data_IF_431196062498
#
_entry.id   IF_431196062498
#
_cell.length_a   1.000
_cell.length_b   1.000
_cell.length_c   1.000
_cell.angle_alpha   90.00
_cell.angle_beta   90.00
_cell.angle_gamma   90.00
#
_symmetry.space_group_name_H-M   'P 1'
#
loop_
_entity.id
_entity.type
_entity.pdbx_description
1 polymer ?
#
# COMPACT_ATOMS: atom_id res chain seq x y z
N UNK A 1 5.21 -33.40 8.09
CA UNK A 1 5.50 -32.54 8.96
C UNK A 1 4.46 -31.66 8.60
N UNK A 2 3.19 -31.64 9.41
CA UNK A 2 2.02 -31.66 9.90
C UNK A 2 1.56 -29.93 10.88
N UNK A 3 2.07 -29.19 10.42
CA UNK A 3 2.00 -27.89 11.44
C UNK A 3 2.00 -26.59 10.64
N UNK A 4 1.24 -25.63 11.04
CA UNK A 4 0.86 -24.56 10.45
C UNK A 4 2.05 -23.95 10.33
N UNK A 5 3.36 -24.13 10.98
CA UNK A 5 4.85 -23.28 10.65
C UNK A 5 4.96 -23.98 9.12
N UNK A 6 4.69 -23.18 7.67
CA UNK A 6 5.24 -23.10 6.29
C UNK A 6 6.34 -22.35 5.93
N UNK A 7 7.44 -22.69 5.32
CA UNK A 7 8.07 -21.83 4.40
C UNK A 7 6.85 -20.47 3.71
N UNK A 8 7.57 -19.38 4.25
CA UNK A 8 6.25 -18.37 3.39
C UNK A 8 7.08 -16.96 3.43
N UNK A 9 6.56 -16.07 2.63
CA UNK A 9 7.64 -14.53 2.46
C UNK A 9 7.08 -13.80 3.86
N UNK A 10 8.31 -14.28 4.75
CA UNK A 10 8.99 -13.48 5.78
C UNK A 10 9.36 -11.98 5.58
N UNK A 11 9.04 -10.97 6.17
CA UNK A 11 9.28 -9.59 6.10
C UNK A 11 10.56 -9.49 6.67
N UNK A 12 11.30 -10.19 7.89
CA UNK A 12 12.89 -9.96 8.17
C UNK A 12 13.45 -11.11 7.26
N UNK A 13 13.14 -11.65 6.15
CA UNK A 13 14.12 -12.28 5.29
C UNK A 13 15.09 -13.41 6.15
N UNK A 14 14.14 -13.61 7.10
CA UNK A 14 14.74 -15.39 7.85
C UNK A 14 14.44 -16.51 7.24
N UNK A 15 15.42 -17.43 7.26
CA UNK A 15 15.05 -18.82 6.48
C UNK A 15 14.29 -20.00 7.19
N UNK A 16 13.14 -19.49 8.39
CA UNK A 16 12.28 -20.44 9.17
C UNK A 16 11.37 -20.55 8.92
N UNK A 17 10.43 -21.50 9.12
CA UNK A 17 9.34 -21.79 9.05
C UNK A 17 8.24 -20.65 9.87
N UNK A 18 7.31 -20.06 9.12
CA UNK A 18 6.94 -19.07 9.82
C UNK A 18 4.92 -19.61 9.68
N UNK A 19 4.01 -18.55 10.83
CA UNK A 19 3.05 -18.26 10.91
C UNK A 19 2.70 -17.19 10.52
N UNK A 20 1.38 -17.27 9.74
CA UNK A 20 1.14 -15.99 9.61
C UNK A 20 -0.44 -15.25 10.51
N UNK A 21 -0.45 -14.63 11.71
CA UNK A 21 -1.57 -13.99 12.54
C UNK A 21 -2.18 -13.06 11.41
N UNK A 22 -3.78 -13.00 11.66
CA UNK A 22 -4.57 -11.86 10.98
C UNK A 22 -5.14 -11.60 12.32
N UNK A 23 -4.76 -10.05 12.58
CA UNK A 23 -5.83 -9.40 13.86
C UNK A 23 -7.05 -8.72 13.85
N UNK A 24 -7.93 -8.86 14.09
CA UNK A 24 -8.82 -7.88 13.75
C UNK A 24 -9.04 -6.89 15.43
N UNK A 25 -9.11 -5.39 15.28
CA UNK A 25 -9.34 -4.56 16.07
C UNK A 25 -10.32 -3.60 15.77
N UNK A 26 -11.16 -3.50 16.98
CA UNK A 26 -11.78 -1.60 16.73
C UNK A 26 -11.28 -0.83 16.55
N UNK A 27 -12.28 0.49 16.58
CA UNK A 27 -11.40 1.62 16.05
C UNK A 27 -10.86 2.53 17.12
N UNK A 28 -10.49 1.83 18.57
CA UNK A 28 -9.73 2.10 19.42
C UNK A 28 -8.82 1.43 19.71
N UNK A 29 -8.30 0.27 18.95
CA UNK A 29 -7.20 -0.94 18.77
C UNK A 29 -7.58 -2.00 19.61
N UNK A 30 -9.14 -2.32 19.89
CA UNK A 30 -8.87 -3.56 21.33
C UNK A 30 -8.72 -4.26 20.18
N UNK A 31 -8.45 -5.52 20.52
CA UNK A 31 -9.19 -6.81 19.47
C UNK A 31 -10.01 -7.50 19.88
N UNK A 32 -10.49 -7.52 18.34
CA UNK A 32 -11.89 -8.90 18.25
C UNK A 32 -12.01 -10.26 18.24
N UNK A 33 -10.80 -10.46 17.61
CA UNK A 33 -10.62 -11.55 16.54
C UNK A 33 -9.47 -11.88 16.10
N UNK A 34 -8.73 -12.75 16.33
CA UNK A 34 -7.54 -13.15 15.37
C UNK A 34 -8.08 -14.86 14.69
N UNK A 35 -6.83 -15.07 13.80
CA UNK A 35 -6.68 -16.02 13.25
C UNK A 35 -5.38 -16.50 12.87
N UNK A 36 -4.75 -18.02 13.24
CA UNK A 36 -3.60 -18.13 12.59
C UNK A 36 -3.53 -19.05 11.33
N UNK A 37 -2.72 -18.95 10.55
CA UNK A 37 -2.54 -19.50 9.33
C UNK A 37 -1.26 -20.05 8.62
N UNK A 38 -1.45 -20.58 8.31
CA UNK A 38 -0.16 -21.33 7.70
C UNK A 38 1.01 -20.57 6.85
N UNK A 39 2.41 -20.27 6.98
CA UNK A 39 3.18 -19.34 6.42
C UNK A 39 3.02 -18.79 5.21
N UNK A 40 2.59 -19.73 4.40
CA UNK A 40 2.43 -19.75 2.95
C UNK A 40 1.39 -19.48 2.12
N UNK A 41 0.37 -19.73 3.28
CA UNK A 41 -1.23 -18.63 3.09
C UNK A 41 -0.77 -17.54 2.52
N UNK A 42 -1.97 -17.83 1.33
CA UNK A 42 -2.13 -16.37 0.58
C UNK A 42 -3.25 -14.95 1.67
N UNK A 43 -2.53 -14.09 2.31
CA UNK A 43 -3.19 -12.83 2.74
C UNK A 43 -4.33 -12.74 2.57
N UNK A 44 -4.65 -12.32 1.36
CA UNK A 44 -6.25 -12.12 1.14
C UNK A 44 -7.50 -13.29 0.68
N UNK A 45 -6.76 -13.97 1.39
CA UNK A 45 -7.93 -15.32 1.44
C UNK A 45 -8.05 -15.24 3.04
N UNK A 46 -7.73 -14.60 3.40
CA UNK A 46 -7.32 -14.82 5.39
C UNK A 46 -8.35 -14.15 5.55
N UNK A 47 -8.74 -12.86 4.90
CA UNK A 47 -9.82 -11.73 5.72
C UNK A 47 -10.91 -12.04 5.95
N UNK A 48 -12.03 -12.40 4.59
CA UNK A 48 -13.43 -12.76 4.69
C UNK A 48 -13.48 -14.19 5.68
N UNK A 49 -13.06 -15.12 5.93
CA UNK A 49 -13.46 -15.76 6.95
C UNK A 49 -13.39 -15.00 8.40
N UNK A 50 -12.40 -14.48 8.43
CA UNK A 50 -12.34 -13.61 10.24
C UNK A 50 -13.49 -13.06 10.34
N UNK A 51 -13.73 -12.00 8.82
CA UNK A 51 -14.91 -10.82 9.04
C UNK A 51 -16.19 -11.77 9.12
N UNK A 52 -16.28 -12.68 8.92
CA UNK A 52 -17.42 -13.35 9.06
C UNK A 52 -17.50 -14.22 10.21
N UNK A 53 -16.38 -14.57 11.01
CA UNK A 53 -16.63 -14.95 12.34
C UNK A 53 -16.98 -14.18 13.52
N UNK A 54 -16.68 -12.55 13.29
CA UNK A 54 -17.17 -11.37 13.95
C UNK A 54 -18.45 -11.11 13.78
N UNK A 55 -18.71 -11.27 12.49
CA UNK A 55 -20.59 -11.00 11.77
C UNK A 55 -21.13 -11.89 12.52
N UNK A 56 -20.89 -13.09 12.98
CA UNK A 56 -21.29 -14.19 13.82
C UNK A 56 -21.43 -14.18 15.27
N UNK A 57 -20.58 -13.90 15.63
CA UNK A 57 -20.10 -13.77 17.27
C UNK A 57 -20.65 -12.89 18.03
N UNK A 58 -20.43 -11.26 17.29
CA UNK A 58 -20.89 -10.31 17.58
C UNK A 58 -22.50 -9.98 16.98
N UNK A 59 -22.73 -10.23 16.42
CA UNK A 59 -24.25 -9.55 15.74
C UNK A 59 -23.94 -8.53 14.99
N UNK A 60 -22.92 -8.36 14.28
CA UNK A 60 -22.66 -7.12 13.84
C UNK A 60 -23.31 -7.30 12.57
N UNK A 61 -24.24 -6.17 12.60
CA UNK A 61 -25.25 -6.18 10.85
C UNK A 61 -24.56 -4.89 10.21
N UNK A 62 -23.64 -3.86 10.52
CA UNK A 62 -23.25 -2.61 9.58
C UNK A 62 -21.53 -2.73 10.80
N UNK A 63 -20.81 -2.38 9.73
CA UNK A 63 -19.27 -2.33 9.58
C UNK A 63 -18.46 -1.78 8.24
N UNK A 64 -17.38 -1.01 8.86
CA UNK A 64 -16.51 0.04 8.08
C UNK A 64 -15.20 -1.02 8.02
N UNK A 65 -15.00 -1.94 7.53
CA UNK A 65 -13.72 -2.70 7.27
C UNK A 65 -12.11 -1.77 7.10
N UNK A 66 -11.26 -1.35 7.42
CA UNK A 66 -9.91 -0.73 7.44
C UNK A 66 -8.70 -1.74 6.97
N UNK A 67 -8.56 -2.10 5.99
CA UNK A 67 -6.79 -2.87 5.68
C UNK A 67 -5.93 -1.78 4.66
N UNK A 68 -4.84 -2.91 4.51
CA UNK A 68 -4.17 -2.11 3.79
C UNK A 68 -4.06 -2.93 2.67
N UNK A 69 -2.94 -2.51 1.80
CA UNK A 69 -3.44 -2.99 0.44
C UNK A 69 -2.84 -4.12 -0.07
N UNK A 70 -2.45 -4.88 0.83
CA UNK A 70 -2.77 -6.68 1.06
C UNK A 70 -3.63 -7.30 0.72
N UNK A 71 -4.59 -6.74 1.73
CA UNK A 71 -5.72 -7.52 1.37
C UNK A 71 -7.19 -6.65 0.48
N UNK A 72 -6.48 -6.09 -0.22
CA UNK A 72 -7.28 -5.45 -1.34
C UNK A 72 -7.98 -6.34 -2.55
N UNK A 73 -8.00 -7.64 -2.25
CA UNK A 73 -8.43 -8.34 -3.49
C UNK A 73 -10.54 -7.80 -4.11
N UNK A 74 -10.57 -8.26 -5.28
CA UNK A 74 -11.63 -7.45 -5.69
C UNK A 74 -12.62 -8.47 -4.67
N UNK A 75 -12.24 -9.70 -4.32
CA UNK A 75 -13.48 -10.59 -3.97
C UNK A 75 -13.84 -10.01 -2.24
N UNK A 76 -12.62 -9.12 -1.66
CA UNK A 76 -13.02 -8.58 -0.14
C UNK A 76 -13.51 -7.27 0.03
N UNK A 77 -13.14 -6.40 -1.34
CA UNK A 77 -14.20 -5.12 -1.38
C UNK A 77 -15.85 -5.95 -2.00
N UNK A 78 -15.79 -6.77 -3.01
CA UNK A 78 -17.33 -7.09 -2.80
C UNK A 78 -18.01 -7.79 -1.97
N UNK A 79 -17.42 -8.00 -1.04
CA UNK A 79 -18.02 -8.90 -0.03
C UNK A 79 -18.15 -7.47 0.99
N UNK A 80 -17.44 -6.61 1.45
CA UNK A 80 -17.47 -5.55 2.26
C UNK A 80 -18.37 -4.54 1.49
N UNK A 81 -18.94 -4.65 0.41
CA UNK A 81 -20.03 -3.59 0.04
C UNK A 81 -21.25 -4.09 -0.19
N UNK A 82 -21.76 -5.29 0.63
CA UNK A 82 -22.96 -5.32 0.80
C UNK A 82 -23.55 -5.72 2.32
N UNK A 83 -24.92 -5.92 2.44
CA UNK A 83 -25.27 -5.81 3.80
C UNK A 83 -25.01 -4.77 4.44
N UNK A 84 -24.77 -3.45 4.35
CA UNK A 84 -24.60 -2.58 5.25
C UNK A 84 -23.31 -2.28 5.71
N UNK A 85 -22.28 -3.48 5.01
CA UNK A 85 -20.97 -2.92 5.09
C UNK A 85 -20.09 -1.98 4.31
N UNK A 86 -19.18 -1.78 4.47
CA UNK A 86 -18.38 -0.65 3.56
C UNK A 86 -16.62 -1.17 4.22
N UNK A 87 -15.83 -0.58 3.12
CA UNK A 87 -14.54 -0.90 3.42
C UNK A 87 -13.67 0.45 2.68
N UNK A 88 -12.41 0.38 3.17
CA UNK A 88 -11.59 1.51 3.28
C UNK A 88 -10.01 0.88 2.64
N UNK A 89 -9.38 1.03 2.23
CA UNK A 89 -8.45 0.15 1.83
C UNK A 89 -7.37 1.10 1.35
N UNK A 90 -6.14 0.84 1.35
CA UNK A 90 -5.08 1.65 0.43
C UNK A 90 -4.55 0.94 -0.73
N UNK A 91 -4.64 2.01 -1.63
CA UNK A 91 -3.79 1.74 -2.85
C UNK A 91 -2.96 2.48 -3.32
N UNK A 92 -1.86 1.46 -3.87
CA UNK A 92 -0.83 2.23 -3.90
C UNK A 92 -0.97 2.47 -5.58
N UNK A 93 -0.91 4.21 -5.82
CA UNK A 93 -0.83 4.87 -7.00
C UNK A 93 0.37 4.46 -8.07
N UNK A 94 1.49 3.74 -7.90
CA UNK A 94 2.06 3.03 -9.29
C UNK A 94 1.17 1.91 -9.82
N UNK A 95 0.45 1.57 -8.98
CA UNK A 95 -0.53 -0.03 -9.47
C UNK A 95 -1.48 0.22 -10.31
N UNK A 96 -2.00 1.99 -10.23
CA UNK A 96 -3.01 2.42 -10.65
C UNK A 96 -2.99 2.06 -12.25
N UNK A 97 -4.01 2.19 -13.31
CA UNK A 97 -3.90 2.45 -14.71
C UNK A 97 -3.76 3.71 -15.07
N UNK A 98 -3.07 3.82 -15.85
CA UNK A 98 -2.59 5.13 -16.16
C UNK A 98 -3.00 6.15 -16.27
N UNK A 99 -4.51 5.97 -16.60
CA UNK A 99 -5.90 7.47 -16.64
C UNK A 99 -5.79 7.93 -15.50
N UNK A 100 -5.76 6.53 -14.53
CA UNK A 100 -6.25 7.38 -12.92
C UNK A 100 -4.91 7.59 -12.12
N UNK A 101 -3.86 7.12 -12.86
CA UNK A 101 -2.46 7.81 -12.29
C UNK A 101 -2.33 9.07 -12.67
N UNK A 102 -2.47 9.38 -13.77
CA UNK A 102 -2.27 10.97 -14.54
C UNK A 102 -3.16 11.63 -13.44
N UNK A 103 -4.77 11.10 -13.76
CA UNK A 103 -5.45 12.26 -12.40
C UNK A 103 -5.29 12.32 -11.20
N UNK A 104 -4.83 10.72 -10.59
CA UNK A 104 -4.68 11.21 -9.04
C UNK A 104 -3.47 12.12 -8.99
N UNK A 105 -1.84 12.18 -9.50
CA UNK A 105 -0.64 13.05 -9.76
C UNK A 105 -1.54 14.27 -10.52
N UNK A 106 -2.19 14.92 -10.72
CA UNK A 106 -2.54 15.85 -11.50
C UNK A 106 -2.95 17.36 -10.32
N UNK A 107 -2.49 18.27 -11.05
CA UNK A 107 -2.27 19.26 -10.07
C UNK A 107 -3.62 20.03 -9.48
N UNK A 108 -4.77 19.75 -10.43
CA UNK A 108 -6.07 20.35 -10.53
C UNK A 108 -6.79 19.46 -9.33
N UNK A 109 -8.05 19.95 -8.74
CA UNK A 109 -9.34 19.39 -8.69
C UNK A 109 -8.78 18.92 -6.91
N UNK A 110 -8.13 19.64 -6.57
CA UNK A 110 -7.73 19.31 -5.14
C UNK A 110 -8.15 20.53 -3.88
N UNK A 111 -8.89 19.78 -2.80
CA UNK A 111 -9.99 20.46 -2.03
C UNK A 111 -9.12 20.57 -0.63
N UNK A 112 -9.15 21.31 0.44
CA UNK A 112 -8.79 21.49 1.85
C UNK A 112 -9.71 20.01 2.11
N UNK A 113 -9.49 19.26 3.07
CA UNK A 113 -10.07 18.14 3.25
C UNK A 113 -11.30 18.76 4.74
N UNK A 114 -10.64 19.78 5.82
CA UNK A 114 -11.33 20.55 7.01
C UNK A 114 -12.65 21.19 6.27
N UNK A 115 -12.33 21.64 5.11
CA UNK A 115 -13.04 23.11 5.05
C UNK A 115 -13.66 22.91 3.81
N UNK A 116 -13.76 21.87 2.96
CA UNK A 116 -13.97 21.29 1.61
C UNK A 116 -13.77 22.13 0.34
N UNK A 117 -13.21 23.57 0.56
CA UNK A 117 -12.86 24.64 0.18
C UNK A 117 -11.94 23.82 -1.33
N UNK A 118 -12.10 24.81 -2.30
CA UNK A 118 -11.56 24.43 -3.55
C UNK A 118 -10.51 25.31 -3.89
N UNK A 119 -9.59 25.10 -4.83
CA UNK A 119 -8.49 25.68 -5.44
C UNK A 119 -6.99 25.36 -5.26
N UNK A 120 -7.33 24.62 -4.30
CA UNK A 120 -5.49 23.84 -4.17
C UNK A 120 -4.87 22.95 -4.88
N UNK A 121 -3.56 23.32 -5.17
CA UNK A 121 -2.66 23.19 -6.13
C UNK A 121 -1.30 22.47 -5.43
N UNK A 122 -0.91 21.18 -5.40
CA UNK A 122 0.04 20.43 -4.24
C UNK A 122 1.66 21.40 -5.25
N UNK A 123 1.45 21.72 -6.46
CA UNK A 123 2.86 22.74 -6.81
C UNK A 123 3.21 23.58 -5.97
N UNK A 124 2.07 24.43 -5.53
CA UNK A 124 1.91 25.22 -4.84
C UNK A 124 2.05 25.47 -3.16
N UNK A 125 3.05 24.14 -2.88
CA UNK A 125 3.32 23.56 -1.46
C UNK A 125 3.79 24.91 -0.50
N UNK A 126 4.24 25.85 -0.94
CA UNK A 126 4.94 27.06 0.32
C UNK A 126 3.15 27.97 0.41
N UNK A 127 2.40 28.13 -0.41
CA UNK A 127 0.96 28.43 0.20
C UNK A 127 0.10 28.17 0.64
N UNK A 128 0.23 26.59 1.04
CA UNK A 128 -0.52 25.44 1.81
C UNK A 128 -0.27 26.13 3.14
N UNK A 129 -1.03 26.02 4.05
CA UNK A 129 -0.80 25.78 5.78
C UNK A 129 -0.30 24.78 5.90
N UNK A 130 0.41 24.86 7.01
CA UNK A 130 0.80 23.58 7.79
C UNK A 130 -0.09 22.49 8.08
N UNK A 131 0.41 21.66 8.22
CA UNK A 131 -1.32 20.62 9.01
C UNK A 131 -2.13 20.05 7.75
N UNK A 132 -2.45 21.02 7.06
CA UNK A 132 -3.49 20.87 5.80
C UNK A 132 -3.40 20.03 5.19
N UNK A 133 -3.91 19.19 4.58
CA UNK A 133 -4.92 18.15 4.26
C UNK A 133 -5.51 18.29 2.91
N UNK A 134 -4.80 17.96 1.81
CA UNK A 134 -5.60 18.19 0.69
C UNK A 134 -6.36 16.58 0.26
N UNK A 135 -7.45 16.49 -0.08
CA UNK A 135 -7.95 15.96 -1.08
C UNK A 135 -8.54 15.85 -2.84
N UNK A 136 -9.03 14.88 -3.03
CA UNK A 136 -9.60 14.54 -4.39
C UNK A 136 -10.04 13.30 -4.08
N UNK A 137 -11.17 12.90 -5.05
CA UNK A 137 -12.02 11.85 -4.83
C UNK A 137 -12.62 11.70 -6.38
N UNK A 138 -13.08 10.05 -6.78
CA UNK A 138 -13.88 9.74 -7.71
C UNK A 138 -14.23 8.52 -7.76
N UNK A 139 -15.58 8.92 -7.95
CA UNK A 139 -16.45 7.70 -8.27
C UNK A 139 -16.21 6.75 -9.17
N UNK A 140 -15.83 5.45 -9.48
CA UNK A 140 -15.31 4.47 -10.71
C UNK A 140 -16.52 3.30 -10.34
N UNK A 141 -16.56 2.65 -11.57
CA UNK A 141 -17.36 1.62 -11.57
C UNK A 141 -16.38 0.74 -12.59
N UNK A 142 -16.27 -0.60 -12.44
CA UNK A 142 -15.40 -1.75 -12.76
C UNK A 142 -15.94 -3.12 -12.98
N UNK A 143 -16.13 -3.45 -14.11
CA UNK A 143 -16.68 -5.29 -14.11
C UNK A 143 -15.48 -6.22 -13.98
N UNK A 144 -15.74 -6.53 -12.52
CA UNK A 144 -14.63 -7.52 -11.76
C UNK A 144 -15.02 -8.90 -11.75
N UNK A 145 -13.99 -9.95 -11.73
CA UNK A 145 -14.03 -11.38 -11.86
C UNK A 145 -14.07 -11.40 -10.34
N UNK A 146 -15.38 -12.60 -9.85
CA UNK A 146 -15.05 -12.45 -7.97
C UNK A 146 -15.65 -14.11 -8.36
N UNK A 147 -15.27 -14.75 -7.27
CA UNK A 147 -15.94 -15.83 -6.80
C UNK A 147 -17.28 -15.77 -6.53
N UNK A 148 -18.10 -16.94 -6.96
CA UNK A 148 -19.25 -17.10 -5.56
C UNK A 148 -19.25 -18.04 -4.84
N UNK A 149 -20.24 -18.48 -4.03
CA UNK A 149 -20.20 -19.21 -3.05
C UNK A 149 -19.67 -20.53 -2.94
N UNK A 150 -19.35 -20.75 -4.30
CA UNK A 150 -19.65 -22.29 -4.82
C UNK A 150 -17.92 -22.51 -5.74
N UNK A 151 -17.00 -20.60 -5.21
CA UNK A 151 -15.97 -20.85 -6.04
C UNK A 151 -16.01 -20.77 -7.32
N UNK A 152 -16.80 -20.56 -8.26
CA UNK A 152 -17.37 -20.24 -9.60
C UNK A 152 -17.18 -18.77 -9.57
N UNK A 153 -16.33 -18.70 -10.63
CA UNK A 153 -16.27 -16.92 -10.54
C UNK A 153 -17.24 -16.56 -11.90
N UNK A 154 -17.37 -15.68 -11.12
CA UNK A 154 -19.12 -14.57 -11.78
C UNK A 154 -18.47 -13.13 -11.94
N UNK A 155 -18.68 -12.71 -13.12
CA UNK A 155 -18.90 -11.04 -13.48
C UNK A 155 -19.54 -9.76 -12.42
N UNK A 156 -19.56 -9.51 -12.15
CA UNK A 156 -20.37 -7.87 -11.15
C UNK A 156 -19.63 -6.51 -11.54
N UNK A 157 -20.54 -6.02 -11.92
CA UNK A 157 -20.21 -4.50 -12.09
C UNK A 157 -20.08 -4.29 -10.35
N UNK A 158 -18.96 -3.14 -9.81
CA UNK A 158 -18.40 -2.61 -8.68
C UNK A 158 -18.16 -1.36 -8.52
N UNK A 159 -18.86 -0.65 -8.16
CA UNK A 159 -18.29 0.99 -7.56
C UNK A 159 -18.09 0.80 -6.39
N UNK A 160 -16.92 2.27 -6.30
CA UNK A 160 -16.13 2.50 -5.45
C UNK A 160 -15.84 4.03 -5.41
N UNK A 161 -15.36 4.50 -4.39
CA UNK A 161 -14.65 5.56 -4.49
C UNK A 161 -13.17 6.14 -4.53
N UNK A 162 -12.31 6.47 -5.61
CA UNK A 162 -10.82 6.40 -5.51
C UNK A 162 -10.86 7.85 -4.55
N UNK A 163 -10.22 8.01 -3.23
CA UNK A 163 -9.96 8.81 -2.90
C UNK A 163 -8.15 9.11 -2.65
N UNK A 164 -7.57 10.07 -2.84
CA UNK A 164 -6.47 10.62 -3.17
C UNK A 164 -6.54 12.11 -1.66
N UNK A 165 -5.41 11.36 -1.24
CA UNK A 165 -4.78 12.55 -0.19
C UNK A 165 -3.27 13.18 -0.42
N UNK A 166 -3.29 14.32 0.04
CA UNK A 166 -1.50 14.98 -0.42
C UNK A 166 -1.46 15.80 1.27
N UNK A 167 -0.74 15.77 1.93
CA UNK A 167 -0.14 16.20 2.83
C UNK A 167 0.99 17.11 2.71
N UNK A 168 1.49 18.52 3.01
CA UNK A 168 2.50 19.03 3.24
C UNK A 168 3.64 18.22 3.95
N UNK A 169 2.91 18.14 5.12
CA UNK A 169 4.42 17.72 6.21
C UNK A 169 4.96 16.57 5.75
N UNK A 170 3.70 15.70 5.32
CA UNK A 170 4.02 14.02 4.16
C UNK A 170 5.05 14.31 3.35
N UNK A 171 4.55 15.14 2.11
CA UNK A 171 5.44 15.54 1.16
C UNK A 171 7.12 16.13 1.52
N UNK A 172 7.19 16.76 2.53
CA UNK A 172 8.66 17.08 2.84
C UNK A 172 9.25 16.47 3.77
N UNK A 173 8.62 15.68 4.88
CA UNK A 173 9.25 14.26 5.00
C UNK A 173 9.90 13.06 4.05
N UNK A 174 9.09 13.01 3.23
CA UNK A 174 9.27 12.03 1.70
C UNK A 174 10.69 12.89 0.95
N UNK A 175 10.56 14.32 1.25
CA UNK A 175 11.01 14.85 0.21
C UNK A 175 12.63 14.62 1.30
N UNK A 176 12.82 14.99 2.07
CA UNK A 176 13.44 14.61 2.70
C UNK A 176 14.99 13.22 2.88
N UNK A 177 14.07 12.29 3.03
CA UNK A 177 14.65 11.48 3.12
C UNK A 177 15.21 10.73 1.91
N UNK A 178 14.22 11.70 0.59
CA UNK A 178 14.84 11.49 -0.74
C UNK A 178 16.31 12.03 -1.47
N UNK A 179 16.40 13.45 -0.57
CA UNK A 179 17.73 13.96 -0.81
C UNK A 179 18.62 13.63 0.25
N UNK A 180 18.10 12.85 1.29
CA UNK A 180 19.12 11.80 2.20
C UNK A 180 20.00 10.66 1.38
N UNK A 181 19.01 9.84 0.55
CA UNK A 181 19.25 8.69 -0.56
C UNK A 181 20.00 9.33 -1.78
N UNK A 182 19.68 10.36 -2.20
CA UNK A 182 20.81 11.42 -3.35
C UNK A 182 22.13 11.83 -2.63
N UNK A 183 22.32 11.79 -1.35
CA UNK A 183 24.11 12.79 -1.26
C UNK A 183 24.29 11.21 -0.62
N UNK A 184 24.14 10.28 -0.08
CA UNK A 184 24.47 8.97 -0.19
C UNK A 184 24.58 8.51 -1.43
N UNK A 185 23.54 8.41 -2.46
CA UNK A 185 24.59 7.98 -4.07
C UNK A 185 25.46 8.68 -4.67
N UNK A 186 25.12 10.02 -4.23
CA UNK A 186 26.41 10.99 -4.66
C UNK A 186 27.80 10.58 -3.88
N UNK A 187 27.79 10.39 -2.50
CA UNK A 187 29.18 9.46 -1.94
C UNK A 187 29.24 8.31 -2.49
N UNK A 188 28.47 7.32 -3.03
CA UNK A 188 28.79 6.05 -3.15
C UNK A 188 29.53 6.37 -4.73
N UNK A 189 29.27 7.64 -5.76
CA UNK A 189 29.32 7.58 -6.90
C UNK A 189 31.26 8.05 -6.65
N UNK A 190 31.13 9.21 -5.79
CA UNK A 190 32.60 9.68 -5.72
C UNK A 190 33.45 8.41 -4.94
N UNK A 191 33.21 7.22 -4.54
CA UNK A 191 34.29 6.09 -3.39
C UNK A 191 33.34 4.78 -3.80
N UNK A 192 33.78 4.22 -4.82
CA UNK A 192 32.81 3.06 -5.80
C UNK A 192 33.30 1.83 -4.96
N UNK A 193 34.28 1.79 -4.39
CA UNK A 193 35.24 0.61 -3.46
C UNK A 193 34.33 0.61 -2.68
N UNK A 194 33.61 1.26 -1.38
CA UNK A 194 32.91 1.26 -0.47
C UNK A 194 31.32 0.48 -0.58
N UNK A 195 31.33 -0.15 -1.51
CA UNK A 195 29.90 -0.81 -2.21
C UNK A 195 29.52 -2.04 -1.95
N UNK A 196 29.71 -2.12 -0.71
CA UNK A 196 29.78 -3.81 -0.08
C UNK A 196 28.30 -4.51 0.36
N UNK A 197 27.51 -3.32 0.43
CA UNK A 197 25.69 -4.19 0.96
C UNK A 197 25.13 -3.31 0.26
N UNK A 198 23.78 -3.98 -0.08
CA UNK A 198 22.64 -3.81 -0.64
C UNK A 198 21.22 -4.09 0.73
N UNK A 199 21.09 -2.38 0.89
CA UNK A 199 19.39 -3.06 1.34
C UNK A 199 18.75 -2.30 0.11
N UNK A 200 17.49 -3.22 0.89
CA UNK A 200 15.63 -2.91 0.03
C UNK A 200 15.35 -1.22 -0.50
N UNK A 201 16.09 -0.37 0.60
CA UNK A 201 16.07 1.60 0.52
C UNK A 201 17.28 2.02 -0.07
N UNK A 202 17.90 1.13 -0.60
CA UNK A 202 18.97 1.61 -1.42
C UNK A 202 19.05 3.20 -1.90
N UNK A 203 20.35 3.20 -1.93
CA UNK A 203 20.36 4.41 -2.91
C UNK A 203 20.66 4.34 -4.04
N UNK A 204 20.55 2.90 -4.81
CA UNK A 204 21.00 2.72 -6.00
C UNK A 204 19.96 3.43 -7.09
N UNK A 205 18.90 3.06 -6.69
CA UNK A 205 17.58 4.01 -7.45
C UNK A 205 17.82 5.28 -7.97
N UNK A 206 19.08 6.09 -7.59
CA UNK A 206 19.32 7.14 -8.25
C UNK A 206 21.04 6.98 -9.01
N UNK A 207 21.48 5.83 -9.00
CA UNK A 207 22.27 5.88 -10.30
C UNK A 207 22.06 4.50 -11.29
N UNK A 208 23.02 5.33 -12.19
CA UNK A 208 22.72 4.66 -13.59
C UNK A 208 23.96 4.38 -14.25
N UNK A 209 23.83 3.35 -15.23
CA UNK A 209 25.37 3.16 -15.95
C UNK A 209 26.58 2.70 -14.90
N UNK A 210 26.25 1.81 -14.32
CA UNK A 210 27.22 1.24 -13.43
C UNK A 210 27.86 0.14 -14.56
N UNK A 211 29.61 0.26 -14.42
CA UNK A 211 30.10 -0.40 -15.06
C UNK A 211 31.00 -1.31 -13.84
N UNK A 212 31.77 -2.43 -14.14
CA UNK A 212 32.48 -2.97 -13.35
C UNK A 212 33.88 -3.36 -13.94
N UNK A 213 35.14 -3.69 -13.06
CA UNK A 213 36.24 -4.52 -13.68
C UNK A 213 36.39 -5.74 -13.49
N UNK A 214 37.41 -6.19 -14.13
CA UNK A 214 37.17 -8.01 -13.93
C UNK A 214 37.12 -8.28 -12.50
N UNK A 215 37.67 -7.54 -11.39
CA UNK A 215 37.25 -7.78 -9.71
C UNK A 215 36.17 -7.59 -9.20
N UNK A 216 35.41 -6.83 -10.38
CA UNK A 216 33.80 -6.17 -9.80
C UNK A 216 33.47 -5.45 -8.89
N UNK A 217 34.58 -4.46 -9.22
CA UNK A 217 34.84 -3.17 -8.63
C UNK A 217 33.99 -2.00 -9.63
N UNK A 218 33.56 -1.21 -9.22
CA UNK A 218 32.57 0.07 -9.57
C UNK A 218 33.23 0.80 -10.53
N UNK A 219 33.92 1.00 -11.87
CA UNK A 219 34.68 1.64 -12.38
C UNK A 219 33.81 3.26 -12.76
N UNK A 220 32.70 2.55 -13.09
CA UNK A 220 31.04 4.32 -13.57
C UNK A 220 30.23 3.87 -13.40
N UNK A 221 29.65 4.96 -12.97
CA UNK A 221 28.51 4.97 -12.03
C UNK A 221 27.97 6.49 -12.40
N UNK A 222 26.53 6.70 -13.21
CA UNK A 222 25.90 8.67 -13.12
C UNK A 222 24.54 8.26 -12.22
N UNK A 223 24.31 9.91 -11.92
CA UNK A 223 23.31 9.78 -10.88
C UNK A 223 21.83 9.73 -12.11
N UNK A 224 20.97 9.09 -11.82
CA UNK A 224 19.95 9.03 -12.48
C UNK A 224 18.53 10.43 -12.72
#
# INVERSE_FOLDING_TARGET
EDGDKKYGKCKEHRPNPIVQMGLFTDARGIPLAFNINPGNTNEQVTLKPLEQKIIKDFGIEKMVVCTDGGLASYDNRAFNDRQGRAFVVSQSIKKLPKHLKDWALADSGWKNLSTDQEGFRPSMIDDIEDGCILYKSRYMKETVNIKDNYGKPIKIEQGWRLIVTYSKDYANYEKKIRNEQIERAKKLIANPSKFNKVNSNDCRRFVKGISFNENGEIINSKLS
#
